data_IF_696191198003
#
_entry.id   IF_696191198003
#
_cell.length_a   1.000
_cell.length_b   1.000
_cell.length_c   1.000
_cell.angle_alpha   90.00
_cell.angle_beta   90.00
_cell.angle_gamma   90.00
#
_symmetry.space_group_name_H-M   'P 1'
#
loop_
_entity.id
_entity.type
_entity.pdbx_description
1 polymer ?
#
# COMPACT_ATOMS: atom_id res chain seq x y z
N UNK A 1 19.27 23.12 14.10
CA UNK A 1 18.36 21.94 14.42
C UNK A 1 17.92 20.39 13.72
N UNK A 2 18.56 19.55 14.18
CA UNK A 2 17.70 18.56 13.43
C UNK A 2 16.52 17.74 13.85
N UNK A 3 15.85 18.27 12.27
CA UNK A 3 14.17 17.83 12.15
C UNK A 3 14.16 15.97 12.15
N UNK A 4 13.89 15.60 13.16
CA UNK A 4 13.63 14.53 13.29
C UNK A 4 12.73 13.80 11.99
N UNK A 5 12.81 12.73 11.54
CA UNK A 5 12.09 12.15 10.52
C UNK A 5 10.51 11.46 11.34
N UNK A 6 9.58 12.37 11.19
CA UNK A 6 8.52 12.21 11.96
C UNK A 6 7.92 11.25 11.25
N UNK A 7 7.41 10.08 12.02
CA UNK A 7 6.62 9.11 12.30
C UNK A 7 5.50 8.95 11.85
N UNK A 8 4.55 8.58 11.00
CA UNK A 8 3.70 9.24 10.68
C UNK A 8 2.16 7.64 11.23
N UNK A 9 1.85 7.87 12.05
CA UNK A 9 1.05 7.12 12.07
C UNK A 9 -0.26 7.14 11.67
N UNK A 10 -0.90 6.31 10.64
CA UNK A 10 -2.37 6.46 9.97
C UNK A 10 -3.24 6.00 11.44
N UNK A 11 -4.22 6.62 12.37
CA UNK A 11 -4.97 6.01 12.82
C UNK A 11 -6.26 5.41 12.16
N UNK A 12 -6.54 4.02 12.93
CA UNK A 12 -7.63 3.00 12.03
C UNK A 12 -9.33 4.42 11.39
N UNK A 13 -9.48 3.99 10.18
CA UNK A 13 -10.46 4.64 9.68
C UNK A 13 -11.88 4.04 10.62
N UNK A 14 -12.11 4.94 11.72
CA UNK A 14 -13.36 4.67 12.57
C UNK A 14 -14.51 5.51 11.91
N UNK A 15 -15.19 3.93 11.62
CA UNK A 15 -16.64 4.21 10.71
C UNK A 15 -17.40 4.47 12.05
N UNK A 16 -18.11 5.51 12.20
CA UNK A 16 -19.06 6.16 12.39
C UNK A 16 -20.33 4.90 13.11
N UNK A 17 -20.23 4.53 14.17
CA UNK A 17 -21.63 3.91 14.39
C UNK A 17 -21.69 4.48 15.76
N UNK A 18 -22.73 5.21 15.67
CA UNK A 18 -23.85 5.58 17.44
C UNK A 18 -24.50 3.91 17.72
N UNK A 19 -24.68 3.74 18.27
CA UNK A 19 -25.11 2.69 19.45
C UNK A 19 -24.12 1.66 19.62
N UNK A 20 -23.86 1.70 20.83
CA UNK A 20 -22.98 0.66 21.96
C UNK A 20 -21.76 -0.39 20.95
N UNK A 21 -21.17 1.01 20.33
CA UNK A 21 -20.36 0.18 19.32
C UNK A 21 -18.87 -0.64 19.41
N UNK A 22 -18.69 -1.95 19.54
CA UNK A 22 -17.75 -2.39 19.14
C UNK A 22 -16.84 -2.00 17.90
N UNK A 23 -15.79 -1.18 18.42
CA UNK A 23 -15.34 -0.59 17.72
C UNK A 23 -14.11 -1.82 16.97
N UNK A 24 -14.60 -1.56 15.52
CA UNK A 24 -13.58 -3.14 14.36
C UNK A 24 -12.79 -1.82 13.85
N UNK A 25 -11.28 -2.27 14.47
CA UNK A 25 -10.29 -1.78 13.92
C UNK A 25 -10.09 -2.42 12.72
N UNK A 26 -9.84 -2.04 11.65
CA UNK A 26 -9.78 -3.02 10.22
C UNK A 26 -8.13 -2.96 10.14
N UNK A 27 -6.86 -2.40 10.89
CA UNK A 27 -6.11 -2.55 10.68
C UNK A 27 -5.41 -1.43 10.93
N UNK A 28 -3.55 -1.42 11.21
CA UNK A 28 -3.09 -0.27 11.35
C UNK A 28 -1.87 -0.16 9.97
N UNK A 29 -1.98 1.07 9.53
CA UNK A 29 -0.93 1.33 8.18
C UNK A 29 0.20 2.26 9.47
N UNK A 30 1.48 1.85 8.82
CA UNK A 30 2.84 2.50 9.40
C UNK A 30 3.59 2.87 8.78
N UNK A 31 4.39 4.21 8.74
CA UNK A 31 5.11 5.13 7.89
C UNK A 31 6.83 4.99 7.87
N UNK A 32 7.85 4.17 8.07
CA UNK A 32 8.92 4.44 8.34
C UNK A 32 10.05 4.81 7.22
N UNK A 33 10.82 5.67 7.62
CA UNK A 33 11.28 6.41 7.10
C UNK A 33 12.86 6.12 6.89
N UNK A 34 13.09 5.87 5.72
CA UNK A 34 14.96 5.39 5.38
C UNK A 34 15.65 7.22 6.23
N UNK A 35 15.92 7.20 7.21
CA UNK A 35 17.40 8.53 7.58
C UNK A 35 18.28 8.19 6.89
N UNK A 36 18.13 9.82 6.38
CA UNK A 36 19.46 9.86 5.52
C UNK A 36 20.74 9.89 5.86
N UNK A 37 20.76 9.13 6.92
CA UNK A 37 22.22 9.37 8.15
C UNK A 37 22.36 7.78 8.43
N UNK A 38 23.25 6.35 8.24
CA UNK A 38 22.92 5.44 8.82
C UNK A 38 22.80 4.96 10.43
N UNK A 39 22.42 5.86 11.18
CA UNK A 39 21.92 6.19 12.62
C UNK A 39 20.67 6.70 13.22
N UNK A 40 19.93 6.51 11.95
CA UNK A 40 18.40 7.04 12.71
C UNK A 40 17.41 5.66 13.19
N UNK A 41 18.46 4.11 12.84
CA UNK A 41 17.64 3.14 12.21
C UNK A 41 17.54 2.33 13.20
N UNK A 42 18.07 2.24 14.27
CA UNK A 42 17.84 0.88 15.56
C UNK A 42 16.28 1.67 16.11
N UNK A 43 16.59 2.66 16.87
CA UNK A 43 15.45 2.94 17.60
C UNK A 43 13.72 2.79 17.52
N UNK A 44 13.75 3.60 15.57
CA UNK A 44 12.73 3.97 15.28
C UNK A 44 12.43 2.57 14.93
N UNK A 45 12.52 1.66 14.41
CA UNK A 45 12.78 0.06 13.69
C UNK A 45 12.29 -0.54 14.81
N UNK A 46 12.81 -0.31 16.43
CA UNK A 46 12.53 -1.62 17.45
C UNK A 46 11.06 -1.15 17.70
N UNK A 47 10.61 0.32 17.91
CA UNK A 47 9.55 0.96 17.81
C UNK A 47 8.37 0.33 17.27
N UNK A 48 8.72 0.50 15.56
CA UNK A 48 7.93 -0.26 14.94
C UNK A 48 7.51 -1.76 15.23
N UNK A 49 9.04 -2.49 15.24
CA UNK A 49 8.53 -4.15 15.34
C UNK A 49 7.65 -4.15 16.25
N UNK A 50 7.72 -3.81 17.70
CA UNK A 50 7.13 -3.54 18.83
C UNK A 50 5.97 -3.37 19.07
N UNK A 51 5.45 -2.10 17.75
CA UNK A 51 3.94 -1.98 17.41
C UNK A 51 3.11 -3.08 16.66
N UNK A 52 4.24 -3.67 15.68
CA UNK A 52 3.36 -4.72 14.64
C UNK A 52 3.48 -6.04 15.43
N UNK A 53 4.35 -6.32 16.57
CA UNK A 53 4.51 -7.60 17.53
C UNK A 53 2.66 -7.30 18.51
N UNK A 54 2.71 -6.44 18.93
CA UNK A 54 1.57 -6.05 19.55
C UNK A 54 0.27 -6.00 19.28
N UNK A 55 0.72 -5.25 17.88
CA UNK A 55 -0.90 -5.36 16.58
C UNK A 55 -1.34 -7.22 16.38
N UNK A 56 -0.14 -8.33 16.12
CA UNK A 56 -0.36 -9.45 15.79
C UNK A 56 -0.51 -10.09 17.16
N UNK A 57 -0.17 -10.16 18.25
CA UNK A 57 -1.22 -10.48 19.46
C UNK A 57 -2.14 -10.16 19.63
N UNK A 58 -2.50 -9.60 19.01
CA UNK A 58 -4.49 -9.13 18.69
C UNK A 58 -4.75 -9.49 17.83
N UNK A 59 -4.51 -9.94 16.92
CA UNK A 59 -4.67 -10.37 15.67
C UNK A 59 -5.21 -8.83 14.70
N UNK A 60 -4.89 -8.16 14.73
CA UNK A 60 -5.22 -7.09 14.38
C UNK A 60 -4.02 -6.88 12.60
N UNK A 61 -4.19 -6.86 11.54
CA UNK A 61 -4.01 -6.73 10.37
C UNK A 61 -2.89 -5.65 10.59
N UNK A 62 -1.78 -5.75 10.02
CA UNK A 62 -0.56 -4.64 9.87
C UNK A 62 -0.04 -4.34 8.98
N UNK A 63 0.28 -3.18 7.61
CA UNK A 63 0.82 -2.92 6.86
C UNK A 63 1.99 -1.52 7.17
N UNK A 64 3.06 -1.99 6.75
CA UNK A 64 4.14 -1.05 6.92
C UNK A 64 4.64 -0.45 5.56
N UNK A 65 4.90 0.09 5.61
CA UNK A 65 5.66 0.92 4.05
C UNK A 65 7.04 2.04 4.62
N UNK A 66 7.92 0.93 3.63
CA UNK A 66 9.22 1.97 3.56
C UNK A 66 9.55 3.01 2.52
N UNK A 67 9.46 3.70 3.42
CA UNK A 67 9.67 5.10 2.89
C UNK A 67 10.87 5.64 2.13
N UNK A 68 11.61 5.53 0.66
CA UNK A 68 12.45 5.79 -0.12
C UNK A 68 13.20 4.73 -0.17
N UNK A 69 12.75 3.36 0.03
CA UNK A 69 12.90 2.00 -0.17
C UNK A 69 13.30 1.98 -1.63
N UNK A 70 12.69 2.47 -3.09
CA UNK A 70 12.85 2.29 -3.82
C UNK A 70 13.71 3.25 -4.78
N UNK A 71 14.64 4.21 -3.55
CA UNK A 71 15.54 4.94 -4.15
C UNK A 71 16.96 4.86 -3.03
N UNK A 72 16.89 3.90 -2.47
CA UNK A 72 18.03 3.67 -1.18
C UNK A 72 19.44 2.87 -1.69
N UNK A 73 20.62 3.59 -2.01
CA UNK A 73 21.47 2.66 -2.60
C UNK A 73 21.87 1.02 -1.86
N UNK A 74 21.21 0.92 -1.14
CA UNK A 74 21.66 -0.53 -0.30
C UNK A 74 20.48 -1.31 -0.14
N UNK A 75 20.00 -1.87 -1.60
CA UNK A 75 19.06 -3.36 -1.08
C UNK A 75 19.11 -3.95 -0.23
N UNK A 76 20.23 -4.27 0.52
CA UNK A 76 20.08 -5.51 1.68
C UNK A 76 20.15 -4.59 2.96
N UNK A 77 19.96 -3.53 3.01
CA UNK A 77 19.58 -2.80 4.13
C UNK A 77 17.59 -2.59 4.17
N UNK A 78 17.37 -2.58 2.94
CA UNK A 78 15.92 -3.15 2.87
C UNK A 78 15.38 -4.33 2.71
N UNK A 79 16.11 -5.10 2.60
CA UNK A 79 15.94 -6.62 2.84
C UNK A 79 15.78 -6.95 4.13
N UNK A 80 17.04 -6.85 4.79
CA UNK A 80 16.98 -6.95 6.50
C UNK A 80 15.55 -6.17 7.20
N UNK A 81 15.32 -5.12 6.73
CA UNK A 81 14.25 -4.40 7.35
C UNK A 81 12.75 -5.28 7.05
N UNK A 82 13.22 -5.28 5.82
CA UNK A 82 11.22 -6.02 5.39
C UNK A 82 11.51 -7.60 6.05
N UNK A 83 12.64 -7.86 6.22
CA UNK A 83 12.65 -9.33 6.83
C UNK A 83 11.95 -9.42 8.16
N UNK A 84 12.93 -8.42 9.30
CA UNK A 84 12.29 -7.82 10.38
C UNK A 84 11.05 -7.87 10.77
N UNK A 85 10.18 -6.80 9.50
CA UNK A 85 9.03 -6.62 9.78
C UNK A 85 8.30 -8.01 9.62
N UNK A 86 8.70 -8.27 8.94
CA UNK A 86 8.27 -9.42 8.14
C UNK A 86 7.69 -10.63 9.63
N UNK A 87 8.90 -10.46 10.41
CA UNK A 87 9.10 -11.52 11.49
C UNK A 87 8.24 -10.86 12.85
N UNK A 88 8.48 -10.10 12.69
CA UNK A 88 7.35 -9.00 13.72
C UNK A 88 5.75 -9.13 13.61
N UNK A 89 4.97 -10.05 12.35
CA UNK A 89 4.01 -10.49 12.37
C UNK A 89 3.33 -9.55 10.67
N UNK A 90 4.16 -8.53 10.51
CA UNK A 90 3.29 -7.27 9.59
C UNK A 90 2.90 -8.14 7.65
N UNK A 91 1.66 -8.19 7.84
CA UNK A 91 0.61 -9.01 6.73
C UNK A 91 1.00 -8.38 4.91
N UNK A 92 1.20 -6.63 5.28
CA UNK A 92 1.62 -5.97 3.95
C UNK A 92 2.49 -5.31 4.57
N UNK A 93 3.96 -5.20 3.23
CA UNK A 93 4.93 -4.33 3.83
C UNK A 93 5.05 -3.65 2.24
N UNK A 94 5.17 -2.67 2.09
CA UNK A 94 5.19 -1.49 1.11
C UNK A 94 6.06 -0.75 1.08
N UNK A 95 7.00 -1.36 -0.21
CA UNK A 95 8.39 -0.40 -0.80
C UNK A 95 7.94 0.71 -1.62
N UNK A 96 8.16 1.87 -1.05
CA UNK A 96 7.73 3.35 -1.40
C UNK A 96 9.25 4.26 -2.24
N UNK A 97 8.87 4.65 -2.65
CA UNK A 97 9.67 5.40 -3.48
C UNK A 97 9.12 6.88 -4.19
N UNK A 98 10.35 8.22 -3.73
CA UNK A 98 10.09 9.73 -4.29
C UNK A 98 10.25 9.65 -5.92
N UNK A 99 9.78 10.98 -6.34
CA UNK A 99 10.43 11.08 -7.80
C UNK A 99 11.21 11.16 -8.23
N UNK A 100 11.20 9.95 -9.83
CA UNK A 100 12.39 10.38 -11.07
C UNK A 100 13.27 9.42 -10.83
N UNK A 101 13.43 8.83 -10.01
CA UNK A 101 14.02 8.09 -9.48
C UNK A 101 14.05 6.68 -8.75
N UNK A 102 12.92 5.60 -9.17
CA UNK A 102 12.79 4.23 -9.23
C UNK A 102 12.40 4.17 -10.57
N UNK A 103 13.81 3.36 -10.71
CA UNK A 103 13.86 2.68 -12.03
C UNK A 103 13.41 1.34 -12.10
N UNK A 104 12.73 0.86 -13.15
CA UNK A 104 12.12 -0.67 -12.71
C UNK A 104 13.80 -1.37 -12.62
N UNK A 105 14.57 -1.85 -13.43
CA UNK A 105 15.85 -2.38 -13.01
C UNK A 105 16.09 -2.44 -11.98
N UNK A 106 16.08 -1.19 -11.28
CA UNK A 106 16.67 -0.97 -9.76
C UNK A 106 15.16 -1.84 -8.93
N UNK A 107 14.36 -1.85 -9.75
CA UNK A 107 12.71 -2.22 -8.68
C UNK A 107 12.77 -3.47 -8.92
N UNK A 108 12.97 -4.29 -9.91
CA UNK A 108 13.68 -5.81 -10.04
C UNK A 108 14.91 -6.58 -9.19
N UNK A 109 15.53 -5.27 -8.88
CA UNK A 109 16.74 -5.74 -7.99
C UNK A 109 16.47 -6.24 -6.73
N UNK A 110 15.86 -5.11 -6.45
CA UNK A 110 15.44 -4.99 -4.77
C UNK A 110 14.30 -5.69 -4.66
N UNK A 111 13.15 -5.86 -5.80
CA UNK A 111 12.06 -6.48 -5.33
C UNK A 111 12.89 -8.42 -5.15
N UNK A 112 13.67 -8.68 -6.11
CA UNK A 112 14.71 -10.00 -6.20
C UNK A 112 15.10 -10.39 -4.54
N UNK A 113 16.08 -9.21 -3.84
CA UNK A 113 16.74 -9.48 -2.84
C UNK A 113 15.56 -9.49 -1.68
N UNK A 114 14.64 -8.97 -1.58
CA UNK A 114 13.43 -8.69 -0.15
C UNK A 114 12.77 -10.21 -0.64
N UNK A 115 12.46 -10.77 -1.73
CA UNK A 115 11.60 -12.06 -2.37
C UNK A 115 12.81 -13.27 -1.43
N UNK A 116 14.54 -12.71 -1.55
CA UNK A 116 15.18 -13.82 -1.02
C UNK A 116 14.89 -14.10 0.77
N UNK A 117 14.35 -13.58 1.29
CA UNK A 117 13.92 -13.75 2.77
C UNK A 117 13.56 -14.52 3.20
N UNK A 118 13.80 -15.50 3.42
CA UNK A 118 13.06 -16.56 4.19
C UNK A 118 12.68 -16.34 5.38
N UNK A 119 11.12 -16.14 5.62
CA UNK A 119 9.84 -15.30 6.79
C UNK A 119 8.92 -16.54 6.79
N UNK A 120 8.83 -16.72 8.27
CA UNK A 120 7.86 -17.80 8.45
C UNK A 120 6.64 -17.47 8.48
N UNK A 121 5.54 -18.48 8.48
CA UNK A 121 4.35 -18.03 7.82
C UNK A 121 3.96 -18.45 6.13
N UNK A 122 3.66 -16.77 6.15
CA UNK A 122 3.41 -16.17 4.50
C UNK A 122 5.12 -16.17 3.76
N UNK A 123 4.51 -16.54 2.33
CA UNK A 123 6.03 -15.83 1.79
C UNK A 123 6.26 -14.78 1.41
N UNK A 124 7.13 -13.75 1.44
CA UNK A 124 7.42 -12.66 1.12
C UNK A 124 6.66 -11.85 -0.08
N UNK A 125 6.86 -12.75 -1.18
CA UNK A 125 5.90 -12.48 -2.17
C UNK A 125 4.82 -11.99 -2.10
N UNK A 126 4.10 -12.72 -1.17
CA UNK A 126 2.53 -12.38 -0.94
C UNK A 126 2.52 -11.50 -0.14
N UNK A 127 3.01 -10.43 0.76
CA UNK A 127 3.35 -9.20 1.70
C UNK A 127 4.11 -8.38 0.62
N UNK A 128 5.24 -8.14 0.01
CA UNK A 128 5.20 -7.24 -0.86
C UNK A 128 4.52 -6.43 -1.20
N UNK A 129 4.36 -4.91 -1.54
CA UNK A 129 3.85 -4.17 -1.82
C UNK A 129 4.63 -2.93 -2.76
N UNK A 130 3.82 -2.28 -3.69
CA UNK A 130 4.48 -1.08 -4.38
C UNK A 130 4.22 0.34 -4.40
N UNK A 131 4.76 1.25 -3.63
CA UNK A 131 3.77 2.58 -3.78
C UNK A 131 4.98 3.61 -4.57
N UNK A 132 5.02 3.99 -5.77
CA UNK A 132 5.78 4.78 -6.50
C UNK A 132 5.23 5.71 -6.86
N UNK A 133 5.62 7.29 -7.25
CA UNK A 133 5.14 8.84 -7.69
C UNK A 133 5.29 7.95 -9.06
N UNK A 134 4.18 8.75 -10.03
CA UNK A 134 4.21 8.58 -11.51
C UNK A 134 5.04 8.91 -11.65
N UNK A 135 5.62 8.69 -12.37
CA UNK A 135 6.72 9.75 -13.45
C UNK A 135 7.09 10.23 -15.01
N UNK A 136 7.36 11.01 -15.69
CA UNK A 136 7.08 11.80 -16.50
C UNK A 136 6.39 10.29 -17.72
N UNK A 137 6.74 9.08 -17.43
CA UNK A 137 6.50 8.35 -18.45
C UNK A 137 5.16 7.58 -18.01
N UNK A 138 4.57 7.57 -17.03
CA UNK A 138 2.95 7.45 -16.73
C UNK A 138 3.55 6.71 -15.25
N UNK A 139 3.05 5.44 -15.77
CA UNK A 139 2.43 4.02 -14.38
C UNK A 139 3.35 3.02 -14.99
N UNK A 140 4.61 2.91 -15.53
CA UNK A 140 5.36 2.41 -15.64
C UNK A 140 6.15 1.50 -14.77
N UNK A 141 6.49 2.08 -13.54
CA UNK A 141 7.04 1.30 -12.52
C UNK A 141 5.82 0.27 -11.87
N UNK A 142 3.94 0.51 -12.04
CA UNK A 142 3.00 -0.28 -11.62
C UNK A 142 2.99 -1.53 -12.52
N UNK A 143 3.05 -0.99 -14.22
CA UNK A 143 3.12 -2.00 -15.44
C UNK A 143 4.27 -3.24 -14.69
N UNK A 144 5.35 -2.67 -14.26
CA UNK A 144 6.72 -3.55 -14.13
C UNK A 144 6.41 -4.69 -12.48
N UNK A 145 5.99 -3.86 -11.98
CA UNK A 145 5.44 -4.45 -10.23
C UNK A 145 4.28 -5.40 -11.09
N UNK A 146 3.28 -5.23 -11.56
CA UNK A 146 2.58 -6.40 -12.44
C UNK A 146 2.93 -7.34 -13.01
N UNK A 147 4.04 -7.36 -13.77
CA UNK A 147 5.09 -8.20 -14.43
C UNK A 147 5.43 -9.39 -13.49
N UNK A 148 6.14 -8.63 -12.27
CA UNK A 148 6.38 -9.63 -11.02
C UNK A 148 5.50 -9.88 -10.34
N UNK A 149 4.39 -10.13 -10.70
CA UNK A 149 3.25 -10.74 -9.80
C UNK A 149 2.93 -9.94 -8.44
N UNK A 150 3.50 -8.80 -8.23
CA UNK A 150 3.13 -8.11 -6.48
C UNK A 150 1.33 -7.60 -6.69
N UNK A 151 1.40 -8.25 -5.51
CA UNK A 151 -0.03 -8.15 -4.93
C UNK A 151 -0.69 -6.91 -4.63
N UNK A 152 -0.20 -6.34 -4.03
CA UNK A 152 -0.57 -4.86 -3.43
C UNK A 152 -0.07 -3.69 -3.74
N UNK A 153 -0.97 -2.64 -4.60
CA UNK A 153 -0.27 -1.65 -5.75
C UNK A 153 -0.97 0.05 -4.82
N UNK A 154 -0.16 0.41 -4.28
CA UNK A 154 -0.86 1.80 -3.60
C UNK A 154 -1.68 2.80 -5.00
N UNK A 155 -2.65 3.27 -4.57
CA UNK A 155 -2.63 4.53 -5.34
C UNK A 155 -3.51 5.85 -4.39
N UNK A 156 -3.48 6.93 -5.55
CA UNK A 156 -3.79 8.04 -4.58
C UNK A 156 -5.04 8.68 -5.29
N UNK A 157 -6.35 8.94 -4.67
CA UNK A 157 -7.50 9.46 -5.08
C UNK A 157 -7.11 11.13 -5.76
N UNK A 158 -6.55 11.65 -5.22
CA UNK A 158 -5.95 13.28 -4.96
C UNK A 158 -5.14 13.28 -6.75
N UNK A 159 -5.63 14.68 -7.54
CA UNK A 159 -5.47 14.73 -9.07
C UNK A 159 -4.54 15.89 -8.45
N UNK A 160 -2.57 15.48 -8.70
CA UNK A 160 -1.42 16.24 -8.87
C UNK A 160 -0.33 15.36 -8.81
N UNK A 161 0.94 15.86 -7.85
CA UNK A 161 1.86 15.05 -7.83
C UNK A 161 1.70 14.38 -6.65
N UNK A 162 1.45 13.12 -7.08
CA UNK A 162 0.65 12.12 -5.79
C UNK A 162 2.03 11.12 -5.95
N UNK A 163 2.16 10.24 -4.40
CA UNK A 163 3.18 9.49 -4.27
C UNK A 163 2.89 8.15 -5.24
N UNK A 164 1.40 7.97 -5.40
CA UNK A 164 0.72 6.83 -6.31
C UNK A 164 -0.19 7.19 -7.56
N UNK A 165 -0.84 6.48 -8.31
CA UNK A 165 -1.49 6.34 -9.45
C UNK A 165 -2.46 6.35 -9.07
N UNK A 166 -3.33 7.48 -10.04
CA UNK A 166 -5.18 7.50 -10.00
C UNK A 166 -5.70 6.11 -9.71
N UNK A 167 -6.82 5.10 -9.15
CA UNK A 167 -6.74 3.79 -8.99
C UNK A 167 -7.97 3.90 -10.62
N UNK A 168 -8.58 4.92 -11.31
CA UNK A 168 -8.50 4.69 -12.84
C UNK A 168 -7.45 4.42 -13.46
N UNK A 169 -6.14 4.71 -12.93
CA UNK A 169 -5.30 4.22 -14.44
C UNK A 169 -4.98 3.33 -13.76
N UNK A 170 -4.81 2.39 -12.60
CA UNK A 170 -4.52 1.25 -11.84
C UNK A 170 -5.36 0.29 -12.73
N UNK A 171 -6.85 0.50 -12.09
CA UNK A 171 -7.80 -0.34 -13.08
C UNK A 171 -7.73 -0.90 -14.45
N UNK A 172 -7.26 0.33 -15.28
CA UNK A 172 -7.33 0.14 -16.72
C UNK A 172 -5.77 -0.47 -17.02
N UNK A 173 -5.17 -0.34 -16.63
CA UNK A 173 -3.71 -1.27 -16.51
C UNK A 173 -3.86 -2.62 -16.58
N UNK A 174 -4.51 -2.85 -14.65
CA UNK A 174 -4.85 -4.39 -14.73
C UNK A 174 -5.24 -4.82 -15.56
N UNK A 175 -6.71 -4.21 -16.47
CA UNK A 175 -8.12 -4.71 -17.87
C UNK A 175 -6.83 -5.06 -18.40
N UNK A 176 -6.05 -3.95 -19.28
CA UNK A 176 -4.72 -4.49 -20.28
C UNK A 176 -4.40 -5.72 -19.64
N UNK A 177 -3.73 -6.08 -19.05
CA UNK A 177 -3.40 -7.11 -18.40
C UNK A 177 -4.16 -8.29 -17.73
N UNK A 178 -5.89 -8.29 -18.68
CA UNK A 178 -6.43 -9.23 -18.14
C UNK A 178 -6.20 -9.74 -16.08
N UNK A 179 -6.21 -8.91 -15.57
CA UNK A 179 -6.19 -9.14 -14.11
C UNK A 179 -7.47 -8.65 -13.30
N UNK A 180 -7.88 -9.07 -12.14
CA UNK A 180 -9.23 -8.76 -12.15
C UNK A 180 -8.77 -7.67 -10.75
N UNK A 181 -9.24 -6.57 -10.44
CA UNK A 181 -8.97 -5.86 -9.45
C UNK A 181 -10.03 -5.73 -8.50
N UNK A 182 -11.18 -6.61 -8.60
CA UNK A 182 -12.33 -6.40 -7.74
C UNK A 182 -13.34 -5.04 -7.33
N UNK A 183 -13.11 -4.38 -8.25
CA UNK A 183 -12.57 -2.89 -8.12
C UNK A 183 -13.90 -2.29 -9.13
N UNK A 184 -15.01 -1.62 -9.66
CA UNK A 184 -16.00 -1.24 -10.13
C UNK A 184 -15.33 0.30 -10.75
N UNK A 185 -14.56 -0.08 -11.79
CA UNK A 185 -14.45 1.87 -11.89
C UNK A 185 -14.81 2.81 -12.24
N UNK A 186 -16.69 2.28 -12.49
CA UNK A 186 -17.16 3.14 -12.54
C UNK A 186 -17.74 3.92 -10.95
N UNK A 187 -17.92 3.05 -10.19
CA UNK A 187 -17.83 4.02 -8.57
C UNK A 187 -16.59 4.77 -8.46
N UNK A 188 -15.22 4.59 -9.01
CA UNK A 188 -14.00 5.60 -8.32
C UNK A 188 -14.33 7.03 -9.16
N UNK A 189 -15.07 6.53 -10.63
CA UNK A 189 -14.91 8.21 -11.07
C UNK A 189 -16.31 8.85 -10.20
N UNK A 190 -17.06 8.60 -9.06
CA UNK A 190 -17.61 9.49 -8.23
C UNK A 190 -16.99 9.62 -7.00
N UNK A 191 -16.06 8.82 -6.24
CA UNK A 191 -15.59 8.76 -5.18
C UNK A 191 -14.79 10.16 -5.61
N UNK A 192 -14.17 10.40 -6.59
CA UNK A 192 -13.19 11.49 -6.81
C UNK A 192 -14.06 12.94 -7.36
N UNK A 193 -15.15 12.84 -7.46
CA UNK A 193 -15.88 13.65 -7.74
C UNK A 193 -16.38 14.27 -6.24
N UNK A 194 -15.89 14.43 -5.00
CA UNK A 194 -16.69 15.13 -3.99
C UNK A 194 -15.71 16.22 -3.56
N UNK A 195 -15.29 17.33 -4.63
CA UNK A 195 -15.05 18.74 -4.54
C UNK A 195 -15.56 19.21 -5.11
N UNK A 196 -16.89 18.97 -6.07
CA UNK A 196 -17.52 19.86 -6.72
C UNK A 196 -18.93 19.18 -6.16
N UNK A 197 -19.47 19.97 -4.84
CA UNK A 197 -20.88 19.20 -4.67
C UNK A 197 -21.88 20.84 -5.48
N UNK A 198 -22.24 20.04 -6.31
CA UNK A 198 -23.81 20.74 -6.66
C UNK A 198 -24.56 19.42 -7.31
N UNK A 199 -24.30 18.28 -7.50
CA UNK A 199 -25.87 17.37 -7.82
C UNK A 199 -25.60 15.77 -7.44
N UNK A 200 -26.19 15.38 -6.07
CA UNK A 200 -26.34 14.41 -5.21
C UNK A 200 -26.57 13.43 -6.32
N UNK A 201 -25.40 12.35 -5.95
CA UNK A 201 -26.11 11.13 -7.13
C UNK A 201 -27.14 10.36 -6.40
N UNK A 202 -28.41 10.23 -7.47
CA UNK A 202 -29.84 9.47 -6.37
C UNK A 202 -29.01 8.59 -6.50
N UNK A 203 -30.54 7.89 -5.30
CA UNK A 203 -29.71 6.65 -4.35
C UNK A 203 -29.81 5.39 -5.27
N UNK A 204 -30.64 5.42 -6.65
CA UNK A 204 -30.88 4.70 -7.39
C UNK A 204 -29.67 3.97 -8.13
N UNK A 205 -28.63 5.31 -8.36
CA UNK A 205 -27.29 4.73 -9.03
C UNK A 205 -26.52 4.45 -8.15
N UNK A 206 -26.51 4.89 -6.73
CA UNK A 206 -25.46 3.84 -5.89
C UNK A 206 -25.94 2.82 -5.84
N UNK A 207 -27.58 2.61 -5.61
CA UNK A 207 -27.78 0.89 -5.90
C UNK A 207 -27.50 -0.02 -6.75
N UNK A 208 -27.17 0.77 -8.13
CA UNK A 208 -26.72 -0.53 -9.35
C UNK A 208 -25.10 -0.22 -9.21
N UNK A 209 -24.31 0.66 -8.15
CA UNK A 209 -22.84 0.12 -8.11
C UNK A 209 -22.91 -0.54 -6.90
N UNK A 210 -23.33 -1.03 -6.26
CA UNK A 210 -23.35 -1.87 -4.63
C UNK A 210 -24.14 -3.25 -5.22
N UNK A 211 -24.72 -2.97 -5.94
CA UNK A 211 -26.04 -4.56 -7.06
C UNK A 211 -24.70 -5.21 -8.05
N UNK A 212 -23.64 -4.68 -8.01
CA UNK A 212 -22.87 -5.44 -9.42
C UNK A 212 -22.04 -6.46 -8.47
N UNK A 213 -22.30 -6.30 -7.02
CA UNK A 213 -21.30 -7.16 -6.10
C UNK A 213 -21.77 -8.82 -5.99
N UNK A 214 -23.14 -8.74 -5.91
CA UNK A 214 -24.04 -10.08 -6.09
C UNK A 214 -23.80 -11.11 -6.81
N UNK A 215 -23.45 -11.45 -7.71
CA UNK A 215 -23.56 -12.78 -8.89
C UNK A 215 -22.99 -14.14 -7.58
N UNK A 216 -24.25 -14.66 -7.45
CA UNK A 216 -24.34 -16.24 -6.92
C UNK A 216 -22.96 -17.05 -7.41
N UNK A 217 -22.53 -17.75 -6.60
CA UNK A 217 -21.60 -18.56 -7.32
C UNK A 217 -22.14 -19.77 -8.45
N UNK A 218 -20.77 -20.43 -8.46
CA UNK A 218 -21.51 -21.33 -10.02
C UNK A 218 -19.59 -22.56 -9.51
N UNK A 219 -19.56 -23.17 -8.62
CA UNK A 219 -18.86 -24.75 -8.75
C UNK A 219 -18.76 -25.08 -10.34
N UNK A 220 -17.40 -25.55 -11.02
CA UNK A 220 -17.18 -26.23 -10.95
C UNK A 220 -15.57 -26.69 -11.20
#
# INVERSE_FOLDING_TARGET
GKVLPSLRYALPEVGSADVEGHVDVRGFSIELPFGSANVAADEEVSHVLSVVEAAQKRSIPTRVTLLDALTLDDPAHVQRMASEIAHAGAEVIVLAGAEGDADCEYLESIYAEVLASNVAGRPMAQRVGIRARCGPDGIGIYARALDMCVQHLDTCLLDGPTMAPNPIALVSLLKERRLNSGINAGCLKYGVRTHDFEDEPSEERVRQCLQVSSAPGGAV
#
